data_IF_912452006076
#
_entry.id   IF_912452006076
#
_cell.length_a   1.000
_cell.length_b   1.000
_cell.length_c   1.000
_cell.angle_alpha   90.00
_cell.angle_beta   90.00
_cell.angle_gamma   90.00
#
_symmetry.space_group_name_H-M   'P 1'
#
loop_
_entity.id
_entity.type
_entity.pdbx_description
1 polymer ?
#
# COMPACT_ATOMS: atom_id res chain seq x y z
N UNK A 1 49.85 57.48 13.81
CA UNK A 1 49.02 56.86 12.93
C UNK A 1 48.11 55.68 13.14
N UNK A 2 47.43 56.05 12.46
CA UNK A 2 45.94 54.91 12.77
C UNK A 2 45.66 54.08 11.46
N UNK A 3 45.58 52.63 10.94
CA UNK A 3 44.94 52.36 10.56
C UNK A 3 43.82 52.19 9.94
N UNK A 4 42.89 53.41 9.18
CA UNK A 4 41.59 53.12 8.77
C UNK A 4 41.01 51.23 8.30
N UNK A 5 40.60 50.60 9.39
CA UNK A 5 39.87 49.22 8.70
C UNK A 5 38.53 50.05 7.87
N UNK A 6 38.51 49.55 6.60
CA UNK A 6 37.43 49.77 5.90
C UNK A 6 36.92 48.14 5.60
N UNK A 7 35.83 48.19 6.36
CA UNK A 7 34.65 47.10 6.17
C UNK A 7 33.89 46.57 5.00
N UNK A 8 34.74 46.41 3.87
CA UNK A 8 33.65 46.52 2.65
C UNK A 8 32.63 45.24 3.05
N UNK A 9 31.20 45.94 3.21
CA UNK A 9 30.23 44.67 3.42
C UNK A 9 30.33 44.04 1.94
N UNK A 10 30.41 42.67 2.33
CA UNK A 10 30.69 41.63 0.96
C UNK A 10 28.81 41.91 0.37
N UNK A 11 28.78 41.83 -1.02
CA UNK A 11 27.40 41.31 -1.62
C UNK A 11 26.75 40.45 -1.09
N UNK A 12 27.44 39.09 -0.42
CA UNK A 12 26.22 38.03 0.26
C UNK A 12 25.79 38.25 1.29
N UNK A 13 25.92 39.37 1.89
CA UNK A 13 25.12 39.76 3.19
C UNK A 13 23.83 40.31 2.72
N UNK A 14 23.68 41.47 1.68
CA UNK A 14 22.40 41.58 1.36
C UNK A 14 21.56 40.88 0.65
N UNK A 15 21.97 39.88 -0.15
CA UNK A 15 21.35 38.53 -0.94
C UNK A 15 20.49 37.80 0.20
N UNK A 16 21.47 37.23 1.32
CA UNK A 16 20.37 36.92 2.21
C UNK A 16 19.61 37.70 3.25
N UNK A 17 19.50 38.85 3.33
CA UNK A 17 18.22 39.83 3.96
C UNK A 17 17.56 39.93 2.75
N UNK A 18 17.18 40.27 1.53
CA UNK A 18 16.31 40.04 0.86
C UNK A 18 15.43 38.73 0.21
N UNK A 19 16.14 37.76 0.55
CA UNK A 19 15.43 36.29 0.78
C UNK A 19 14.48 35.92 1.91
N UNK A 20 15.05 37.12 3.34
CA UNK A 20 14.38 36.67 4.21
C UNK A 20 13.08 37.26 4.66
N UNK A 21 12.81 38.67 3.48
CA UNK A 21 11.94 39.53 3.21
C UNK A 21 10.63 39.60 2.59
N UNK A 22 10.69 38.39 1.31
CA UNK A 22 9.83 37.75 0.42
C UNK A 22 9.62 37.11 1.56
N UNK A 23 7.50 36.56 1.51
CA UNK A 23 6.98 35.72 1.82
C UNK A 23 7.32 34.90 0.42
N UNK A 24 8.38 34.01 0.84
CA UNK A 24 8.23 32.67 -0.37
C UNK A 24 6.87 32.01 0.40
N UNK A 25 5.78 32.16 -0.24
CA UNK A 25 4.88 30.92 -0.37
C UNK A 25 5.72 30.34 -1.63
N UNK A 26 6.52 29.05 -1.14
CA UNK A 26 6.98 28.22 -1.37
C UNK A 26 5.51 27.42 -0.42
N UNK A 27 4.87 27.68 -1.70
CA UNK A 27 3.66 26.18 -1.96
C UNK A 27 4.64 25.11 -1.96
N UNK A 28 4.96 24.31 -0.65
CA UNK A 28 5.58 23.20 -0.78
C UNK A 28 3.99 22.04 -1.37
N UNK A 29 4.71 21.51 -2.76
CA UNK A 29 3.74 20.95 -3.53
C UNK A 29 2.96 19.69 -2.78
N UNK A 30 2.44 20.01 -1.89
CA UNK A 30 1.90 18.56 -1.12
C UNK A 30 1.47 17.10 -2.10
N UNK A 31 2.26 17.10 -3.23
CA UNK A 31 2.27 15.97 -4.37
C UNK A 31 2.93 14.69 -3.81
N UNK A 32 4.05 14.74 -2.35
CA UNK A 32 4.43 14.03 -1.72
C UNK A 32 3.50 13.58 -0.27
N UNK A 33 2.44 14.08 -0.27
CA UNK A 33 1.78 13.64 0.83
C UNK A 33 1.33 11.94 1.00
N UNK A 34 1.44 11.65 1.91
CA UNK A 34 1.17 9.81 2.34
C UNK A 34 -0.92 10.18 2.17
N UNK A 35 -1.04 9.42 1.33
CA UNK A 35 -2.82 8.36 0.74
C UNK A 35 -3.10 7.34 1.65
N UNK A 36 -2.52 6.36 1.83
CA UNK A 36 -2.10 5.29 2.14
C UNK A 36 -0.72 4.77 2.55
N UNK A 37 -0.62 4.00 3.48
CA UNK A 37 0.62 3.25 4.20
C UNK A 37 0.52 2.13 4.65
N UNK A 38 0.81 0.99 4.52
CA UNK A 38 1.32 -0.44 5.03
C UNK A 38 2.38 -0.63 5.62
N UNK A 39 2.76 -1.20 6.33
CA UNK A 39 4.14 -2.04 6.93
C UNK A 39 4.07 -3.11 7.52
N UNK A 40 4.50 -4.33 7.39
CA UNK A 40 4.48 -5.41 8.08
C UNK A 40 5.41 -5.93 8.16
N UNK A 41 6.29 -5.69 9.80
CA UNK A 41 7.05 -6.48 10.89
C UNK A 41 7.13 -8.02 11.21
N UNK A 42 8.06 -8.91 10.75
CA UNK A 42 8.18 -9.96 11.28
C UNK A 42 9.79 -9.34 12.74
N UNK A 43 9.52 -9.37 13.67
CA UNK A 43 10.61 -9.92 14.33
C UNK A 43 10.63 -10.24 15.69
N UNK A 44 11.56 -10.28 16.48
CA UNK A 44 12.19 -11.35 17.47
C UNK A 44 12.29 -12.87 17.16
N UNK A 45 12.84 -12.73 15.86
CA UNK A 45 12.96 -14.30 15.55
C UNK A 45 13.39 -15.14 16.35
N UNK A 46 12.91 -16.07 16.50
CA UNK A 46 14.00 -17.73 17.41
C UNK A 46 14.10 -18.81 17.01
N UNK A 47 15.25 -19.33 16.81
CA UNK A 47 14.89 -20.39 16.02
C UNK A 47 15.59 -21.36 17.27
N UNK A 48 14.94 -22.86 17.85
CA UNK A 48 15.22 -23.70 18.43
C UNK A 48 15.40 -25.37 17.76
N UNK A 49 16.34 -25.90 18.23
CA UNK A 49 16.05 -27.28 17.86
C UNK A 49 15.84 -28.01 19.35
N UNK A 50 14.99 -28.43 19.47
CA UNK A 50 14.43 -29.70 20.48
C UNK A 50 14.82 -30.87 20.35
N UNK A 51 15.86 -31.58 21.18
CA UNK A 51 16.13 -33.30 20.86
C UNK A 51 14.91 -33.81 21.66
N UNK A 52 13.89 -34.35 21.28
CA UNK A 52 13.23 -35.53 22.08
C UNK A 52 13.72 -36.49 22.36
N UNK A 53 14.74 -37.16 21.71
CA UNK A 53 15.27 -38.09 22.63
C UNK A 53 16.85 -37.88 23.35
N UNK A 54 17.62 -37.33 24.16
CA UNK A 54 18.30 -36.88 24.46
C UNK A 54 19.84 -38.21 25.37
N UNK A 55 19.02 -39.07 25.06
CA UNK A 55 19.96 -40.50 25.52
C UNK A 55 20.00 -41.38 24.37
N UNK A 56 19.76 -41.05 22.68
CA UNK A 56 19.21 -41.79 21.47
C UNK A 56 20.62 -41.67 21.10
N UNK A 57 21.33 -41.06 21.34
CA UNK A 57 22.84 -40.68 20.13
C UNK A 57 22.75 -39.60 18.97
N UNK A 58 21.33 -39.31 18.97
CA UNK A 58 21.23 -38.70 17.82
C UNK A 58 21.55 -37.14 18.08
N UNK A 59 22.10 -36.36 17.09
CA UNK A 59 22.66 -34.41 17.35
C UNK A 59 20.99 -34.35 16.38
N UNK A 60 20.25 -33.14 17.43
CA UNK A 60 19.51 -32.42 16.74
C UNK A 60 20.29 -31.23 15.48
N UNK A 61 19.82 -31.52 14.49
CA UNK A 61 19.65 -30.83 13.32
C UNK A 61 18.93 -30.61 12.14
N UNK A 62 19.13 -29.64 11.27
CA UNK A 62 18.33 -28.97 10.64
C UNK A 62 18.95 -28.42 9.22
N UNK A 63 18.65 -29.15 8.22
CA UNK A 63 19.30 -28.37 6.53
C UNK A 63 17.74 -27.93 5.94
N UNK A 64 17.85 -26.68 5.42
CA UNK A 64 16.94 -25.83 4.05
C UNK A 64 17.65 -25.85 3.30
N UNK A 65 16.74 -26.19 2.36
CA UNK A 65 17.00 -26.54 0.91
C UNK A 65 15.80 -25.46 0.21
N UNK A 66 15.83 -24.09 0.44
CA UNK A 66 15.41 -22.86 -0.16
C UNK A 66 16.11 -21.84 -0.57
N UNK A 67 15.57 -20.87 -1.09
CA UNK A 67 16.04 -19.48 -1.68
C UNK A 67 14.74 -18.72 -0.99
N UNK A 68 15.11 -17.77 -0.23
CA UNK A 68 14.37 -16.30 -0.24
C UNK A 68 14.02 -15.57 -1.42
N UNK A 69 12.35 -15.13 -1.98
CA UNK A 69 12.38 -14.47 -2.63
C UNK A 69 11.74 -13.27 -1.72
N UNK A 70 12.50 -12.13 -2.41
CA UNK A 70 12.26 -10.16 -2.04
C UNK A 70 11.05 -10.24 -3.51
N UNK A 71 9.71 -9.66 -3.49
CA UNK A 71 9.53 -9.06 -4.71
C UNK A 71 8.94 -7.43 -4.16
N UNK A 72 8.90 -6.23 -5.10
CA UNK A 72 8.25 -5.20 -4.92
C UNK A 72 7.44 -5.39 -6.29
N UNK A 73 6.37 -4.79 -6.00
CA UNK A 73 5.34 -4.36 -7.49
C UNK A 73 4.78 -3.52 -7.26
N UNK A 74 4.21 -2.58 -8.54
CA UNK A 74 3.60 -1.47 -8.75
C UNK A 74 3.16 -2.13 -9.71
N UNK A 75 1.47 -1.77 -9.15
CA UNK A 75 0.62 -1.91 -10.31
C UNK A 75 -0.39 -0.84 -10.81
N UNK A 76 -0.81 -0.57 -11.90
CA UNK A 76 -2.04 0.63 -12.07
C UNK A 76 -3.28 -0.54 -12.78
N UNK A 77 -4.85 0.22 -12.49
CA UNK A 77 -5.28 -0.27 -13.50
C UNK A 77 -6.05 0.51 -14.36
N UNK A 78 -4.96 -0.19 -15.51
CA UNK A 78 -5.09 0.75 -17.00
C UNK A 78 -4.18 2.25 -17.03
N UNK A 79 -3.77 2.09 -18.37
CA UNK A 79 -3.10 1.23 -19.28
C UNK A 79 -1.64 0.93 -18.76
N UNK A 80 -1.02 1.15 -17.67
CA UNK A 80 0.56 0.81 -18.05
C UNK A 80 0.71 -0.62 -17.15
N UNK A 81 1.40 -1.32 -17.61
CA UNK A 81 1.94 -2.70 -17.14
C UNK A 81 2.12 -2.35 -16.02
N UNK A 82 2.14 -3.59 -15.09
CA UNK A 82 2.72 -3.84 -13.96
C UNK A 82 4.35 -3.81 -14.02
N UNK A 83 5.01 -3.14 -13.21
CA UNK A 83 5.86 -3.19 -12.75
C UNK A 83 6.53 -3.75 -11.69
N UNK A 84 6.46 -5.14 -11.68
CA UNK A 84 7.10 -6.29 -10.89
C UNK A 84 8.68 -6.21 -10.69
N UNK A 85 9.64 -6.28 -9.72
CA UNK A 85 10.87 -6.49 -9.68
C UNK A 85 10.78 -7.62 -8.28
N UNK A 86 11.58 -8.96 -8.69
CA UNK A 86 11.98 -9.61 -7.79
C UNK A 86 13.71 -9.76 -7.43
N UNK A 87 14.19 -10.05 -6.62
CA UNK A 87 15.33 -9.78 -6.03
C UNK A 87 15.58 -11.32 -4.93
N UNK A 88 16.32 -12.22 -5.59
CA UNK A 88 17.32 -13.36 -4.89
C UNK A 88 17.25 -12.81 -3.46
N UNK A 89 16.72 -13.55 -2.48
CA UNK A 89 17.47 -13.40 -0.34
C UNK A 89 17.46 -14.56 0.13
N UNK A 90 19.17 -15.36 0.42
CA UNK A 90 18.90 -16.35 1.12
C UNK A 90 18.82 -15.72 2.54
N UNK A 91 17.30 -15.93 3.08
CA UNK A 91 17.09 -14.92 4.66
C UNK A 91 17.52 -16.38 5.49
N UNK A 92 18.98 -16.73 5.07
CA UNK A 92 19.52 -17.34 6.58
C UNK A 92 20.61 -17.76 5.90
N UNK A 93 21.74 -16.98 6.64
CA UNK A 93 22.51 -16.07 7.84
C UNK A 93 22.79 -14.55 7.02
N UNK A 94 21.48 -13.65 6.61
CA UNK A 94 21.85 -12.69 6.98
C UNK A 94 22.94 -11.76 6.77
N UNK A 95 23.21 -11.48 5.36
CA UNK A 95 23.93 -9.70 5.29
C UNK A 95 22.40 -8.91 5.22
N UNK A 96 22.34 -7.97 6.08
CA UNK A 96 21.44 -7.05 6.56
C UNK A 96 20.94 -6.64 4.74
N UNK A 97 19.94 -6.36 4.41
CA UNK A 97 19.74 -6.12 3.12
C UNK A 97 18.78 -5.35 2.83
N UNK A 98 18.36 -4.03 2.05
CA UNK A 98 17.52 -3.11 2.27
C UNK A 98 17.91 -3.24 0.73
N UNK A 99 16.43 -3.56 0.15
CA UNK A 99 15.65 -3.22 -1.10
C UNK A 99 15.14 -2.16 -1.04
N UNK A 100 15.17 -1.24 -2.39
CA UNK A 100 13.63 -0.34 -2.27
C UNK A 100 13.35 -0.63 -3.67
N UNK A 101 12.24 -0.71 -3.63
CA UNK A 101 11.31 -0.54 -5.52
C UNK A 101 11.82 0.34 -6.16
N UNK A 102 12.10 0.56 -7.56
CA UNK A 102 12.49 1.65 -8.00
C UNK A 102 11.57 3.29 -7.83
N UNK A 103 10.72 2.87 -7.39
CA UNK A 103 9.90 3.83 -7.22
C UNK A 103 9.77 4.71 -6.10
N UNK A 104 10.88 4.23 -5.26
CA UNK A 104 10.73 4.77 -3.90
C UNK A 104 9.27 4.42 -2.60
N UNK A 105 8.68 3.83 -3.35
CA UNK A 105 7.41 3.30 -2.71
C UNK A 105 7.41 2.04 -2.18
N UNK A 106 8.13 1.50 -1.93
CA UNK A 106 8.24 0.10 -1.22
C UNK A 106 9.81 0.06 -0.60
N UNK A 107 9.57 -0.81 0.38
CA UNK A 107 10.90 -1.25 0.80
C UNK A 107 10.61 -2.55 1.34
N UNK A 108 11.47 -3.08 1.52
CA UNK A 108 12.24 -4.41 2.15
C UNK A 108 13.52 -4.12 3.25
N UNK A 109 13.21 -4.42 4.34
CA UNK A 109 14.86 -4.45 4.92
C UNK A 109 14.72 -5.51 5.72
N UNK A 110 15.57 -6.52 5.54
CA UNK A 110 16.16 -7.89 6.31
C UNK A 110 17.29 -7.58 7.49
N UNK A 111 16.96 -7.44 8.64
CA UNK A 111 18.31 -8.01 9.57
C UNK A 111 18.48 -9.55 9.96
N UNK A 112 19.16 -9.78 10.77
CA UNK A 112 19.13 -11.27 11.77
C UNK A 112 18.15 -11.61 12.11
N UNK A 113 17.35 -10.76 13.21
CA UNK A 113 15.87 -11.05 13.60
C UNK A 113 14.72 -10.46 13.36
N UNK A 114 14.99 -9.62 12.34
CA UNK A 114 13.54 -9.00 12.00
C UNK A 114 13.29 -8.92 10.52
N UNK A 115 12.62 -8.98 9.32
CA UNK A 115 12.00 -8.41 8.25
C UNK A 115 10.96 -7.43 8.31
N UNK A 116 11.07 -6.07 7.62
CA UNK A 116 10.29 -5.38 7.56
C UNK A 116 9.87 -4.91 6.49
N UNK A 117 8.28 -5.01 5.83
CA UNK A 117 8.13 -4.66 4.49
C UNK A 117 7.19 -3.32 4.60
N UNK A 118 7.61 -2.44 3.94
CA UNK A 118 6.59 -1.03 3.67
C UNK A 118 6.38 -0.63 1.96
N UNK A 119 5.10 -0.27 2.26
CA UNK A 119 4.56 0.17 1.26
C UNK A 119 3.82 1.53 1.85
N UNK A 120 4.00 2.26 0.48
CA UNK A 120 3.49 3.62 0.43
C UNK A 120 2.67 4.23 -0.90
N UNK A 121 1.59 4.87 -0.73
CA UNK A 121 1.09 5.52 -1.98
C UNK A 121 0.84 6.90 -0.94
N UNK A 122 1.32 7.64 -2.53
CA UNK A 122 1.61 9.45 -2.09
C UNK A 122 0.41 9.84 -3.13
N UNK A 123 -0.07 11.14 -3.13
CA UNK A 123 -1.16 12.12 -3.60
C UNK A 123 -0.46 12.12 -5.39
N UNK A 124 0.63 12.16 -5.44
CA UNK A 124 1.08 12.01 -6.68
C UNK A 124 1.25 10.93 -7.44
N UNK A 125 1.36 10.08 -6.83
CA UNK A 125 0.84 8.53 -7.15
C UNK A 125 -0.49 7.82 -7.49
N UNK A 126 -1.49 9.28 -7.29
CA UNK A 126 -2.85 8.58 -7.90
C UNK A 126 -3.05 9.08 -8.89
N UNK A 127 -3.07 8.02 -10.15
CA UNK A 127 -3.70 8.61 -11.22
C UNK A 127 -4.99 8.36 -11.43
N UNK A 128 -5.57 9.77 -11.96
CA UNK A 128 -6.96 9.60 -12.22
C UNK A 128 -7.39 8.18 -13.00
N UNK A 129 -8.07 7.36 -12.87
CA UNK A 129 -8.88 6.24 -13.81
C UNK A 129 -9.71 7.21 -14.06
N UNK A 130 -9.98 7.00 -14.96
CA UNK A 130 -10.51 8.17 -16.64
C UNK A 130 -12.07 8.21 -15.93
N UNK A 131 -12.79 9.21 -16.50
CA UNK A 131 -13.72 9.73 -15.82
C UNK A 131 -14.75 9.14 -16.52
N UNK A 132 -15.57 8.82 -15.07
CA UNK A 132 -17.13 8.22 -15.24
C UNK A 132 -18.15 9.48 -15.14
N UNK A 133 -18.13 10.01 -16.60
CA UNK A 133 -19.05 11.23 -16.75
C UNK A 133 -20.26 10.32 -16.43
N UNK A 134 -21.28 10.39 -15.61
CA UNK A 134 -22.40 10.10 -15.70
C UNK A 134 -23.48 11.31 -16.63
N UNK A 135 -24.41 10.20 -17.05
CA UNK A 135 -25.37 10.63 -17.71
C UNK A 135 -26.22 11.77 -17.24
N UNK A 136 -26.00 12.11 -16.07
CA UNK A 136 -26.77 13.23 -15.37
C UNK A 136 -26.02 14.30 -15.39
N UNK A 137 -26.71 15.23 -15.92
CA UNK A 137 -26.25 16.64 -15.96
C UNK A 137 -25.85 16.91 -14.62
N UNK A 138 -24.78 17.53 -14.47
CA UNK A 138 -24.39 18.31 -12.95
C UNK A 138 -23.61 17.43 -12.46
N UNK A 139 -24.03 15.87 -12.31
CA UNK A 139 -23.05 15.20 -11.90
C UNK A 139 -22.25 14.56 -12.06
N UNK A 140 -20.64 14.57 -11.77
CA UNK A 140 -19.54 14.08 -12.08
C UNK A 140 -18.81 13.56 -11.02
N UNK A 141 -18.06 11.97 -11.62
CA UNK A 141 -17.48 11.13 -10.85
C UNK A 141 -16.17 11.08 -11.61
N UNK A 142 -14.93 10.87 -10.25
CA UNK A 142 -13.70 10.59 -10.76
C UNK A 142 -13.72 9.62 -9.60
N UNK A 143 -12.52 8.71 -10.42
CA UNK A 143 -12.35 7.63 -9.50
C UNK A 143 -10.41 7.06 -9.78
N UNK A 144 -10.14 7.47 -8.48
CA UNK A 144 -8.59 7.18 -8.46
C UNK A 144 -8.08 5.71 -7.95
N UNK A 145 -7.41 4.95 -8.57
CA UNK A 145 -7.10 3.79 -8.32
C UNK A 145 -5.71 3.62 -8.62
N UNK A 146 -4.62 2.78 -7.71
CA UNK A 146 -3.08 2.82 -6.85
C UNK A 146 -2.83 1.57 -6.57
N UNK A 147 -1.98 0.59 -6.35
CA UNK A 147 -1.72 -0.19 -5.88
C UNK A 147 -0.21 -0.14 -5.66
N UNK A 148 0.16 -0.39 -4.54
CA UNK A 148 1.75 -0.50 -4.51
C UNK A 148 2.23 -2.20 -3.57
N UNK A 149 3.11 -2.85 -3.32
CA UNK A 149 3.14 -4.18 -2.89
C UNK A 149 4.79 -4.48 -2.33
N UNK A 150 4.98 -4.67 -1.12
CA UNK A 150 6.10 -5.14 -1.09
C UNK A 150 5.96 -6.63 -0.57
N UNK A 151 6.33 -8.02 -1.12
CA UNK A 151 6.28 -8.97 -1.02
C UNK A 151 7.66 -10.10 -0.42
N UNK A 152 7.45 -11.00 0.98
CA UNK A 152 8.59 -12.00 0.52
C UNK A 152 8.02 -13.07 0.66
N UNK A 153 8.15 -13.71 -0.49
CA UNK A 153 8.02 -15.66 -0.13
C UNK A 153 9.54 -16.21 -0.23
N UNK A 154 9.18 -17.48 0.25
CA UNK A 154 10.24 -18.39 -0.26
C UNK A 154 9.47 -18.94 -1.46
N UNK A 155 11.00 -19.47 -1.99
CA UNK A 155 10.95 -20.44 -3.19
C UNK A 155 11.74 -21.44 -3.53
N UNK A 156 11.10 -22.46 -3.52
CA UNK A 156 12.18 -23.66 -3.53
C UNK A 156 13.03 -23.70 -5.31
N UNK A 157 14.16 -23.44 -5.63
CA UNK A 157 14.89 -23.04 -6.92
C UNK A 157 14.28 -24.48 -7.87
N UNK A 158 14.24 -25.80 -7.55
CA UNK A 158 13.48 -26.97 -8.02
C UNK A 158 12.40 -26.64 -8.08
N UNK A 159 11.67 -26.24 -7.74
CA UNK A 159 9.92 -26.22 -7.86
C UNK A 159 9.84 -25.95 -9.48
N UNK A 160 8.88 -26.58 -10.20
CA UNK A 160 8.63 -26.30 -11.24
C UNK A 160 7.67 -25.60 -11.23
N UNK A 161 8.19 -24.28 -11.80
CA UNK A 161 6.94 -23.14 -12.19
C UNK A 161 5.51 -23.67 -12.86
N UNK A 162 4.83 -23.63 -12.16
CA UNK A 162 3.06 -23.99 -12.54
C UNK A 162 3.21 -26.05 -11.92
N UNK A 163 3.63 -25.92 -10.50
CA UNK A 163 2.93 -27.28 -9.41
C UNK A 163 1.34 -26.60 -9.70
N UNK A 164 0.76 -27.93 -8.99
CA UNK A 164 -0.60 -27.86 -8.71
C UNK A 164 -1.08 -26.74 -8.63
N UNK A 165 -2.02 -25.75 -8.42
CA UNK A 165 -2.46 -24.85 -7.55
C UNK A 165 -1.71 -23.70 -7.11
N UNK A 166 -0.79 -23.96 -8.54
CA UNK A 166 0.33 -22.00 -7.93
C UNK A 166 1.15 -21.89 -6.91
N UNK A 167 1.15 -22.92 -6.61
CA UNK A 167 1.94 -23.01 -4.83
C UNK A 167 3.56 -23.33 -4.90
N UNK A 168 4.23 -22.22 -5.64
CA UNK A 168 5.40 -22.69 -6.01
C UNK A 168 6.13 -22.00 -4.68
N UNK A 169 5.61 -21.39 -3.46
CA UNK A 169 5.91 -20.67 -2.56
C UNK A 169 6.47 -21.62 -1.48
N UNK A 170 6.91 -22.78 -1.09
CA UNK A 170 7.36 -23.63 0.09
C UNK A 170 8.68 -23.79 0.14
N UNK A 171 9.14 -23.50 0.87
CA UNK A 171 10.71 -24.33 1.30
C UNK A 171 10.47 -25.23 1.71
N UNK A 172 11.80 -26.13 1.66
CA UNK A 172 11.71 -27.51 2.25
C UNK A 172 12.99 -27.63 3.16
N UNK A 173 12.82 -28.49 4.33
CA UNK A 173 13.70 -28.18 5.38
C UNK A 173 13.88 -29.85 5.37
N UNK A 174 14.79 -30.25 6.07
CA UNK A 174 15.22 -31.90 6.38
C UNK A 174 15.12 -31.49 8.25
N UNK A 175 14.63 -32.32 8.86
CA UNK A 175 15.13 -32.59 9.91
C UNK A 175 15.65 -33.74 10.67
N UNK A 176 16.26 -33.94 11.37
CA UNK A 176 17.06 -35.67 12.13
C UNK A 176 16.69 -36.04 13.25
N UNK A 177 16.26 -37.28 12.79
CA UNK A 177 15.32 -37.90 13.77
C UNK A 177 15.25 -37.89 15.19
N UNK A 178 14.38 -37.78 15.80
CA UNK A 178 14.20 -37.47 17.35
C UNK A 178 14.39 -36.19 17.59
N UNK A 179 13.84 -35.63 16.69
CA UNK A 179 14.14 -33.61 16.84
C UNK A 179 12.57 -32.70 16.47
N UNK A 180 13.09 -31.60 17.43
CA UNK A 180 11.44 -30.60 17.15
C UNK A 180 12.29 -29.22 16.36
N UNK A 181 11.87 -28.94 15.53
CA UNK A 181 12.30 -27.15 15.46
C UNK A 181 11.18 -26.55 15.90
N UNK A 182 11.46 -25.56 16.29
CA UNK A 182 10.52 -24.49 17.02
C UNK A 182 10.58 -23.45 16.80
N UNK A 183 9.90 -22.41 15.90
CA UNK A 183 10.15 -21.20 15.36
C UNK A 183 9.57 -20.27 15.89
N UNK A 184 9.51 -19.24 17.00
CA UNK A 184 9.08 -18.08 17.90
C UNK A 184 9.04 -16.48 17.43
N UNK A 185 8.89 -15.78 17.57
CA UNK A 185 8.14 -14.60 16.86
C UNK A 185 7.87 -13.53 17.03
N UNK A 186 7.52 -12.35 16.85
CA UNK A 186 6.35 -11.22 17.17
C UNK A 186 6.23 -10.88 15.55
N UNK A 187 5.00 -11.10 14.79
CA UNK A 187 4.27 -10.35 13.55
C UNK A 187 3.43 -9.04 13.97
N UNK A 188 4.12 -8.18 13.05
CA UNK A 188 3.48 -6.61 13.48
C UNK A 188 2.50 -6.09 11.95
N UNK A 189 1.63 -5.59 11.82
CA UNK A 189 1.00 -5.00 10.82
C UNK A 189 0.58 -3.62 11.20
N UNK A 190 0.78 -2.14 10.26
CA UNK A 190 0.19 -1.38 10.77
C UNK A 190 -0.34 -1.19 9.06
N UNK A 191 -1.90 -0.08 9.01
CA UNK A 191 -2.07 0.04 7.65
C UNK A 191 -2.86 1.70 8.14
N UNK A 192 -2.79 2.98 7.64
CA UNK A 192 -2.92 4.11 7.37
C UNK A 192 -3.29 4.57 6.11
N UNK A 193 -4.38 5.10 6.10
CA UNK A 193 -5.74 5.66 5.00
C UNK A 193 -5.88 7.06 5.59
N UNK A 194 -5.68 8.00 4.71
CA UNK A 194 -5.77 9.86 4.72
C UNK A 194 -6.09 10.53 3.58
N UNK A 195 -7.11 11.19 3.41
CA UNK A 195 -8.00 11.50 2.65
C UNK A 195 -7.70 12.97 2.57
N UNK A 196 -7.27 13.61 4.01
CA UNK A 196 -6.81 14.89 3.89
C UNK A 196 -5.87 15.81 2.46
N UNK A 197 -5.06 14.72 2.26
CA UNK A 197 -4.17 15.59 1.66
C UNK A 197 -4.64 15.75 -0.24
N UNK A 198 -5.73 14.95 -0.65
CA UNK A 198 -6.28 14.44 -2.06
C UNK A 198 -7.67 15.59 -1.47
N UNK A 199 -8.38 15.76 -0.38
CA UNK A 199 -8.99 16.98 -0.16
C UNK A 199 -8.69 18.65 -0.22
N UNK A 200 -7.75 18.22 0.66
CA UNK A 200 -6.75 19.87 0.22
C UNK A 200 -6.52 20.17 -1.36
N UNK A 201 -5.88 19.34 -1.94
CA UNK A 201 -5.89 19.40 -2.84
C UNK A 201 -6.55 19.81 -3.93
N UNK A 202 -7.81 19.22 -3.80
CA UNK A 202 -9.18 19.62 -4.32
C UNK A 202 -10.15 21.12 -3.64
N UNK A 203 -9.78 21.42 -2.82
CA UNK A 203 -10.34 22.55 -2.70
C UNK A 203 -9.97 23.42 -2.86
N UNK A 204 -8.25 23.63 -3.12
CA UNK A 204 -7.01 24.55 -3.40
C UNK A 204 -7.37 24.52 -5.04
N UNK A 205 -7.92 23.84 -5.78
CA UNK A 205 -8.00 23.36 -7.44
C UNK A 205 -9.74 24.07 -8.31
N UNK A 206 -10.51 24.10 -6.84
CA UNK A 206 -11.95 24.51 -7.64
C UNK A 206 -12.05 25.55 -6.78
N UNK A 207 -11.27 26.57 -6.37
CA UNK A 207 -11.81 27.68 -5.80
C UNK A 207 -12.72 28.66 -7.00
N UNK A 208 -14.02 28.29 -6.55
CA UNK A 208 -14.80 28.83 -7.71
C UNK A 208 -16.47 27.92 -7.49
N UNK A 209 -15.87 27.02 -7.54
CA UNK A 209 -17.12 26.02 -7.96
C UNK A 209 -18.03 25.47 -6.45
N UNK A 210 -19.26 26.40 -6.12
CA UNK A 210 -20.09 26.11 -5.14
C UNK A 210 -20.38 24.73 -4.63
N UNK A 211 -19.67 23.84 -4.88
CA UNK A 211 -20.33 22.37 -5.21
C UNK A 211 -20.26 21.45 -4.29
N UNK A 212 -21.00 20.64 -3.61
CA UNK A 212 -20.70 19.76 -2.25
C UNK A 212 -19.54 18.46 -3.22
N UNK A 213 -18.88 18.39 -2.80
CA UNK A 213 -17.63 17.88 -2.68
C UNK A 213 -17.95 16.12 -1.85
N UNK A 214 -17.99 15.32 -2.45
CA UNK A 214 -18.29 13.89 -1.85
C UNK A 214 -16.94 13.03 -1.92
N UNK A 215 -16.18 12.78 -1.00
CA UNK A 215 -15.11 11.69 -1.57
C UNK A 215 -15.29 11.01 -0.36
N UNK A 216 -14.50 9.13 -0.68
CA UNK A 216 -14.83 8.50 -0.38
C UNK A 216 -13.36 7.26 -0.98
N UNK A 217 -12.70 6.70 0.82
CA UNK A 217 -11.79 5.88 -0.22
C UNK A 217 -12.13 4.06 0.66
N UNK A 218 -11.88 3.23 -0.03
CA UNK A 218 -11.25 1.76 0.39
C UNK A 218 -10.04 1.62 0.34
N UNK A 219 -9.16 0.88 1.17
CA UNK A 219 -8.11 0.18 0.62
C UNK A 219 -8.53 -1.28 -0.32
N UNK A 220 -9.32 -1.26 -1.03
CA UNK A 220 -10.22 -2.74 -0.72
C UNK A 220 -9.34 -3.82 -1.17
N UNK A 221 -9.28 -4.92 -0.47
CA UNK A 221 -8.43 -5.81 -1.41
C UNK A 221 -7.00 -6.01 -0.72
N UNK A 222 -6.41 -4.54 -0.42
CA UNK A 222 -5.23 -4.34 -0.23
C UNK A 222 -4.61 -4.10 1.17
N UNK A 223 -4.57 -4.77 2.11
CA UNK A 223 -4.06 -4.75 3.22
C UNK A 223 -2.86 -5.74 3.21
N UNK A 224 -2.42 -5.40 4.82
CA UNK A 224 -0.99 -6.46 5.26
C UNK A 224 -1.52 -7.92 5.53
N UNK A 225 -0.96 -8.69 4.81
CA UNK A 225 -1.01 -10.27 4.89
C UNK A 225 0.01 -10.81 5.53
N UNK A 226 0.34 -11.58 6.13
CA UNK A 226 1.32 -12.31 6.36
C UNK A 226 0.78 -13.62 7.32
N UNK A 227 1.46 -15.26 6.70
CA UNK A 227 1.06 -16.11 6.61
C UNK A 227 2.57 -16.93 7.00
N UNK A 228 2.49 -17.78 8.13
CA UNK A 228 3.90 -18.45 8.40
C UNK A 228 2.80 -20.31 8.58
N UNK A 229 3.69 -20.72 7.72
CA UNK A 229 3.28 -22.45 8.43
C UNK A 229 4.28 -23.25 8.56
N UNK A 230 4.42 -24.06 9.25
CA UNK A 230 5.37 -24.93 9.34
C UNK A 230 4.96 -26.40 9.52
N UNK A 231 5.22 -27.29 8.48
CA UNK A 231 4.69 -28.70 8.71
C UNK A 231 5.28 -29.48 7.58
N UNK A 232 3.91 -30.85 7.54
CA UNK A 232 4.27 -31.55 6.62
C UNK A 232 3.26 -31.16 5.28
N UNK A 233 3.23 -31.06 4.13
CA UNK A 233 2.08 -31.13 3.39
C UNK A 233 1.44 -32.75 3.05
N UNK A 234 0.23 -32.45 3.34
CA UNK A 234 -0.50 -34.07 3.01
C UNK A 234 -0.95 -33.77 1.82
N UNK A 235 -1.21 -34.40 0.60
CA UNK A 235 -1.91 -34.35 -0.28
C UNK A 235 -2.48 -35.60 -0.33
N UNK A 236 -4.12 -35.41 -0.51
CA UNK A 236 -4.89 -36.68 -0.14
C UNK A 236 -5.17 -37.08 -1.66
N UNK A 237 -4.47 -37.54 -2.28
CA UNK A 237 -5.25 -38.33 -3.31
C UNK A 237 -6.19 -39.21 -3.46
N UNK A 238 -7.45 -38.83 -4.36
CA UNK A 238 -8.52 -39.84 -4.33
C UNK A 238 -7.88 -40.99 -5.37
N UNK A 239 -9.04 -42.23 -5.67
CA UNK A 239 -8.19 -43.26 -6.75
C UNK A 239 -8.15 -43.06 -7.99
N UNK A 240 -8.52 -41.64 -8.56
CA UNK A 240 -8.40 -41.11 -9.62
C UNK A 240 -7.63 -40.13 -10.11
N UNK A 241 -7.03 -40.09 -8.89
CA UNK A 241 -5.51 -39.29 -8.86
C UNK A 241 -6.26 -37.60 -8.91
N UNK A 242 -7.84 -36.98 -8.39
CA UNK A 242 -8.14 -36.21 -8.30
C UNK A 242 -7.25 -35.95 -6.78
N UNK A 243 -7.33 -34.37 -6.46
CA UNK A 243 -6.95 -34.01 -4.91
C UNK A 243 -8.00 -33.56 -3.99
N UNK A 244 -8.81 -34.17 -3.51
CA UNK A 244 -10.00 -33.51 -3.11
C UNK A 244 -9.50 -32.71 -1.74
N UNK A 245 -8.14 -33.09 -0.80
CA UNK A 245 -8.01 -32.69 -0.12
C UNK A 245 -6.34 -32.03 0.01
N UNK A 246 -5.76 -30.85 1.00
CA UNK A 246 -4.83 -30.75 1.00
C UNK A 246 -4.85 -30.26 2.54
N UNK A 247 -3.61 -31.23 3.30
CA UNK A 247 -3.64 -31.15 4.88
C UNK A 247 -2.19 -30.57 5.08
N UNK A 248 -2.29 -29.90 6.15
CA UNK A 248 -1.06 -29.47 6.69
C UNK A 248 -0.73 -30.38 8.31
N UNK A 249 0.40 -31.02 8.11
CA UNK A 249 0.77 -31.62 9.53
C UNK A 249 1.50 -31.22 10.22
N UNK A 250 1.08 -30.17 10.88
CA UNK A 250 1.99 -29.11 11.48
C UNK A 250 1.45 -27.79 12.24
N UNK A 251 2.11 -26.97 12.20
CA UNK A 251 1.72 -25.55 12.75
C UNK A 251 1.46 -24.25 11.48
N UNK A 252 0.44 -23.56 12.19
CA UNK A 252 0.15 -22.29 10.80
C UNK A 252 -0.32 -21.03 11.77
N UNK A 253 -0.10 -19.88 11.17
CA UNK A 253 -0.30 -18.63 11.44
C UNK A 253 -0.52 -17.25 10.67
N UNK A 254 -1.38 -17.29 10.57
CA UNK A 254 -1.48 -15.64 9.83
C UNK A 254 -2.38 -14.65 11.07
N UNK A 255 -1.43 -13.45 10.55
CA UNK A 255 -1.69 -11.94 10.28
C UNK A 255 -2.64 -11.21 9.29
N UNK A 256 -3.85 -11.03 9.58
CA UNK A 256 -4.41 -10.57 8.42
C UNK A 256 -5.05 -9.01 9.17
N UNK A 257 -5.18 -7.91 8.60
CA UNK A 257 -5.77 -6.24 9.05
C UNK A 257 -7.25 -6.50 8.38
N UNK A 258 -7.88 -5.50 8.78
CA UNK A 258 -8.97 -5.32 8.26
C UNK A 258 -9.05 -4.49 7.60
N UNK A 259 -9.93 -4.19 6.26
CA UNK A 259 -9.95 -2.96 5.17
C UNK A 259 -10.29 -2.07 6.21
N UNK A 260 -9.54 -0.85 5.62
CA UNK A 260 -9.71 0.91 5.51
C UNK A 260 -10.91 1.23 5.04
N UNK A 261 -11.63 1.84 5.39
CA UNK A 261 -12.85 2.56 4.58
C UNK A 261 -12.49 4.19 5.31
N UNK A 262 -12.44 5.16 4.78
CA UNK A 262 -12.58 6.78 5.15
C UNK A 262 -13.39 7.35 3.94
N UNK A 263 -14.29 8.81 4.49
CA UNK A 263 -14.96 9.77 3.85
C UNK A 263 -14.71 10.68 4.34
N UNK A 264 -15.38 12.12 3.89
CA UNK A 264 -15.45 13.16 4.10
C UNK A 264 -15.79 13.66 5.45
N UNK A 265 -16.41 12.98 5.90
CA UNK A 265 -16.67 12.97 7.42
C UNK A 265 -15.29 12.08 8.32
N UNK A 266 -15.05 11.21 7.86
CA UNK A 266 -13.82 10.76 8.46
C UNK A 266 -12.82 10.58 7.66
N UNK A 267 -11.81 11.27 7.25
CA UNK A 267 -10.86 11.28 5.84
C UNK A 267 -9.71 10.24 6.56
N UNK A 268 -9.44 9.96 7.98
CA UNK A 268 -8.43 9.36 8.09
C UNK A 268 -8.90 8.11 9.00
N UNK A 269 -8.17 7.12 8.43
CA UNK A 269 -8.59 5.62 9.41
C UNK A 269 -7.01 4.64 9.32
N UNK A 270 -6.89 4.38 10.68
CA UNK A 270 -6.05 3.78 10.72
C UNK A 270 -6.44 2.00 11.41
N UNK A 271 -5.75 1.29 11.18
CA UNK A 271 -5.96 -0.11 11.75
C UNK A 271 -4.18 -0.75 12.14
N UNK A 272 -3.88 -1.48 13.80
CA UNK A 272 -2.91 -1.96 13.87
C UNK A 272 -2.92 -2.92 14.36
N UNK A 273 -2.04 -4.24 14.08
CA UNK A 273 -1.63 -6.41 14.71
C UNK A 273 -0.85 -6.07 15.26
N UNK A 274 -0.94 -6.81 16.12
CA UNK A 274 0.47 -7.51 16.81
C UNK A 274 0.22 -8.65 17.44
N UNK A 275 0.88 -9.70 16.83
CA UNK A 275 0.99 -11.10 17.86
C UNK A 275 2.11 -11.68 17.54
N UNK A 276 2.15 -12.41 19.00
CA UNK A 276 3.18 -13.50 19.08
C UNK A 276 2.98 -14.63 18.34
N UNK A 277 3.81 -15.28 17.66
CA UNK A 277 3.42 -16.84 17.54
C UNK A 277 4.53 -17.52 17.58
N UNK A 278 4.32 -19.18 17.57
CA UNK A 278 4.60 -20.40 17.63
C UNK A 278 5.02 -21.16 16.80
N UNK A 279 5.49 -21.78 15.62
CA UNK A 279 5.48 -22.63 15.06
C UNK A 279 6.56 -23.72 15.79
N UNK A 280 5.76 -24.99 15.38
CA UNK A 280 6.34 -26.41 15.97
C UNK A 280 6.39 -27.26 14.68
N UNK A 281 7.53 -27.97 14.64
CA UNK A 281 7.23 -29.42 13.63
C UNK A 281 8.23 -30.52 14.18
N UNK A 282 7.39 -31.73 14.64
CA UNK A 282 8.56 -32.78 14.94
C UNK A 282 8.71 -33.71 14.67
N UNK A 283 9.86 -34.42 14.40
CA UNK A 283 10.36 -35.60 13.98
C UNK A 283 10.04 -36.83 14.92
N UNK A 284 9.33 -37.59 14.95
CA UNK A 284 9.24 -38.87 16.17
C UNK A 284 9.83 -40.05 15.68
N UNK A 285 10.63 -39.63 13.94
CA UNK A 285 11.05 -40.71 13.59
C UNK A 285 12.85 -41.13 14.11
N UNK A 286 13.07 -42.28 13.65
CA UNK A 286 14.25 -42.81 14.02
C UNK A 286 14.93 -42.13 12.60
N UNK A 287 14.52 -41.88 11.96
CA UNK A 287 15.23 -41.34 10.31
C UNK A 287 14.92 -39.81 9.98
N UNK A 288 15.63 -39.19 9.62
CA UNK A 288 15.35 -37.66 9.16
C UNK A 288 14.40 -37.40 8.50
N UNK A 289 13.41 -36.83 8.66
CA UNK A 289 12.13 -35.98 7.69
C UNK A 289 12.23 -34.65 7.24
N UNK A 290 11.63 -34.83 5.63
CA UNK A 290 11.55 -33.62 5.35
C UNK A 290 10.22 -33.00 5.42
N UNK A 291 10.10 -32.10 6.19
CA UNK A 291 9.44 -31.04 6.03
C UNK A 291 9.13 -29.78 5.36
N UNK A 292 7.92 -28.82 5.21
CA UNK A 292 7.25 -27.83 4.55
C UNK A 292 7.40 -26.81 5.29
N UNK A 293 8.22 -25.28 4.78
CA UNK A 293 7.87 -24.30 5.34
C UNK A 293 7.27 -22.96 4.02
N UNK A 294 6.41 -22.66 4.90
CA UNK A 294 5.68 -21.51 4.23
C UNK A 294 6.20 -20.28 4.80
N UNK A 295 6.71 -18.98 4.25
CA UNK A 295 6.12 -17.65 4.63
C UNK A 295 5.73 -16.91 3.42
N UNK A 296 4.79 -16.26 3.21
CA UNK A 296 4.23 -15.10 2.70
C UNK A 296 4.26 -13.89 3.58
N UNK A 297 5.02 -13.23 3.71
CA UNK A 297 4.37 -11.72 4.07
C UNK A 297 4.32 -10.50 2.70
N UNK A 298 3.06 -9.70 2.81
CA UNK A 298 2.86 -8.79 1.75
C UNK A 298 2.01 -8.04 2.64
N UNK A 299 3.16 -6.41 2.16
CA UNK A 299 2.69 -5.46 2.93
C UNK A 299 2.21 -4.52 1.32
N UNK A 300 0.56 -3.94 1.04
CA UNK A 300 0.26 -3.46 0.12
C UNK A 300 -0.10 -2.32 0.42
N UNK A 301 -0.19 -1.13 -0.10
CA UNK A 301 -1.10 -0.37 -0.15
C UNK A 301 -1.60 0.07 -1.18
N UNK A 302 -2.72 0.46 -1.37
CA UNK A 302 -3.76 0.53 -2.68
C UNK A 302 -5.39 1.37 -1.91
N UNK A 303 -5.38 1.89 -2.58
CA UNK A 303 -6.66 3.52 -2.55
C UNK A 303 -7.54 3.13 -3.44
N UNK A 304 -9.33 2.83 -3.47
CA UNK A 304 -9.35 3.03 -4.74
C UNK A 304 -10.39 4.47 -4.15
N UNK A 305 -10.46 5.39 -4.72
CA UNK A 305 -11.19 6.75 -4.15
C UNK A 305 -12.08 7.13 -5.30
N UNK A 306 -13.25 7.21 -4.80
CA UNK A 306 -14.42 7.58 -5.35
C UNK A 306 -14.41 9.44 -5.17
N UNK A 307 -15.27 10.23 -6.20
CA UNK A 307 -15.80 11.30 -6.20
C UNK A 307 -16.57 11.56 -6.81
N UNK A 308 -17.63 12.08 -6.18
CA UNK A 308 -18.47 13.19 -6.87
C UNK A 308 -18.79 14.46 -6.86
N UNK A 309 -19.06 15.29 -7.63
CA UNK A 309 -19.31 16.71 -7.21
C UNK A 309 -20.40 17.44 -8.16
N UNK A 310 -21.47 18.18 -7.28
CA UNK A 310 -22.78 18.58 -8.13
C UNK A 310 -22.34 19.45 -7.92
N UNK A 311 -22.42 20.63 -9.48
CA UNK A 311 -22.17 21.77 -10.08
C UNK A 311 -23.83 22.23 -9.71
N UNK A 312 -23.86 23.41 -8.85
CA UNK A 312 -24.68 24.07 -8.86
C UNK A 312 -25.59 24.42 -10.61
N UNK A 313 -26.83 24.11 -10.73
CA UNK A 313 -27.23 24.96 -11.53
C UNK A 313 -26.73 26.17 -11.93
N UNK A 314 -26.20 26.81 -12.80
CA UNK A 314 -25.59 28.52 -12.97
C UNK A 314 -27.25 28.66 -13.47
N UNK A 315 -28.28 29.63 -12.54
CA UNK A 315 -29.35 30.33 -13.26
C UNK A 315 -28.83 30.16 -14.46
N UNK A 316 -29.70 30.35 -15.73
CA UNK A 316 -29.67 30.92 -17.17
C UNK A 316 -28.89 32.14 -16.92
N UNK A 317 -27.99 32.68 -17.11
CA UNK A 317 -28.18 34.22 -17.46
C UNK A 317 -28.85 35.04 -18.13
N UNK A 318 -29.81 36.01 -18.63
CA UNK A 318 -30.88 36.11 -19.30
C UNK A 318 -30.07 36.23 -20.34
N UNK A 319 -30.04 35.75 -21.68
CA UNK A 319 -29.66 36.07 -22.87
C UNK A 319 -29.53 37.40 -23.01
N UNK A 320 -28.57 38.08 -23.28
CA UNK A 320 -28.76 39.77 -23.49
C UNK A 320 -30.46 40.31 -24.34
N UNK A 321 -30.68 38.96 -25.67
CA UNK A 321 -31.93 39.27 -26.14
C UNK A 321 -33.33 39.29 -25.08
N UNK A 322 -33.20 38.26 -23.99
CA UNK A 322 -34.48 38.97 -22.71
C UNK A 322 -34.33 39.72 -22.41
N UNK A 323 -32.77 40.11 -22.08
CA UNK A 323 -32.75 41.75 -21.26
C UNK A 323 -33.27 42.99 -22.36
N UNK A 324 -33.35 42.75 -23.58
CA UNK A 324 -33.56 43.38 -24.99
C UNK A 324 -34.94 43.50 -24.87
N UNK A 325 -35.49 41.87 -24.83
CA UNK A 325 -37.07 41.98 -24.87
C UNK A 325 -37.59 42.39 -23.84
N UNK A 326 -37.33 42.42 -23.12
CA UNK A 326 -37.90 42.74 -21.49
C UNK A 326 -37.58 44.81 -21.66
N UNK A 327 -36.77 45.00 -21.91
CA UNK A 327 -36.25 46.39 -21.99
C UNK A 327 -37.75 47.19 -23.14
N UNK A 328 -37.36 46.31 -24.44
CA UNK A 328 -38.64 46.63 -25.86
C UNK A 328 -39.85 46.36 -24.86
N UNK A 329 -40.23 45.44 -23.96
CA UNK A 329 -41.65 45.30 -23.39
C UNK A 329 -42.14 46.46 -22.84
N UNK A 330 -41.11 46.99 -21.61
CA UNK A 330 -41.27 48.46 -21.31
C UNK A 330 -41.67 49.34 -22.01
N UNK A 331 -40.75 50.12 -23.24
CA UNK A 331 -40.93 50.89 -24.09
C UNK A 331 -41.74 50.73 -24.68
N UNK A 332 -42.68 49.27 -25.51
CA UNK A 332 -44.05 49.27 -25.82
C UNK A 332 -45.29 49.89 -24.50
N UNK A 333 -45.37 49.25 -23.50
CA UNK A 333 -45.97 49.53 -22.32
C UNK A 333 -46.05 51.35 -22.20
N UNK A 334 -45.29 51.99 -22.31
CA UNK A 334 -44.74 53.43 -22.02
C UNK A 334 -45.18 54.05 -23.24
N UNK A 335 -45.25 53.49 -24.32
CA UNK A 335 -45.55 54.24 -25.59
C UNK A 335 -47.18 53.94 -26.17
N UNK A 336 -47.40 53.04 -25.64
CA UNK A 336 -48.99 52.60 -25.54
C UNK A 336 -50.00 53.65 -24.22
N UNK A 337 -49.49 53.77 -23.46
CA UNK A 337 -50.06 54.71 -22.43
C UNK A 337 -50.00 56.33 -23.02
N UNK A 338 -48.84 56.34 -23.63
CA UNK A 338 -48.93 58.12 -24.23
C UNK A 338 -49.84 58.34 -25.07
N UNK A 339 -50.34 57.03 -25.84
CA UNK A 339 -51.35 56.85 -27.06
C UNK A 339 -52.79 57.05 -26.42
N UNK A 340 -53.19 56.87 -25.18
CA UNK A 340 -54.54 56.85 -24.87
C UNK A 340 -54.72 58.16 -23.94
N UNK A 341 -53.75 59.11 -23.55
CA UNK A 341 -53.67 59.94 -23.03
C UNK A 341 -53.36 61.75 -24.08
N UNK A 342 -54.03 60.95 -25.55
CA UNK A 342 -53.81 62.18 -26.56
C UNK A 342 -55.33 61.79 -27.31
#
# INVERSE_FOLDING_TARGET
>A
MSPFIRACLRPTALAIGILSVLPLTARADDTSAVVASTTVTLSNLHYELVNLQPNGGSIPAVSFDWTGQLSTTRGFQFPDPDVSQTYGNTLLPASPTTVTGTNGLTSISTTADSVTLQSVTTLQNLQAGGQQISNDPGFHSLNWYNYNSAGLSLSNPNSVAGGLFGMADFGQFTLSANTALRITGTMASTSSLDLTPLLNALTTGTSGTTGTITASANSNGIGPNAQLMLGKLQVNQDSNGNIPSIGVQGSAFSLNNANLSVSNAQPTASDSNSQAFELVFTNLHDTAQTGDLMLSLNASSGIYAGMSYVIPDVPSIPEPSTYALMGLGLVGITLTRRRITS
#
